data_IF_727747752776
#
_entry.id   IF_727747752776
#
_cell.length_a   1.000
_cell.length_b   1.000
_cell.length_c   1.000
_cell.angle_alpha   90.00
_cell.angle_beta   90.00
_cell.angle_gamma   90.00
#
_symmetry.space_group_name_H-M   'P 1'
#
loop_
_entity.id
_entity.type
_entity.pdbx_description
1 polymer ?
#
# COMPACT_ATOMS: atom_id res chain seq x y z
N UNK A 1 -15.91 -0.08 21.50
CA UNK A 1 -17.20 0.35 20.43
C UNK A 1 -17.20 -0.95 19.21
N UNK A 2 -18.26 -1.52 19.47
CA UNK A 2 -18.27 -3.08 18.31
C UNK A 2 -17.91 -2.02 16.89
N UNK A 3 -16.88 -3.07 16.22
CA UNK A 3 -16.46 -2.96 14.77
C UNK A 3 -17.57 -2.96 14.31
N UNK A 4 -18.21 -2.01 13.07
CA UNK A 4 -18.83 -2.44 11.82
C UNK A 4 -18.06 -2.66 10.82
N UNK A 5 -18.52 -4.06 10.94
CA UNK A 5 -17.78 -4.96 9.54
C UNK A 5 -18.48 -5.16 8.49
N UNK A 6 -19.48 -4.26 8.03
CA UNK A 6 -19.90 -4.06 6.99
C UNK A 6 -19.58 -2.91 5.95
N UNK A 7 -18.88 -1.73 6.79
CA UNK A 7 -18.63 -0.53 6.24
C UNK A 7 -16.93 -0.70 6.27
N UNK A 8 -16.75 -0.21 5.50
CA UNK A 8 -14.96 0.26 5.19
C UNK A 8 -14.65 1.52 5.76
N UNK A 9 -13.46 1.55 6.52
CA UNK A 9 -12.84 3.25 7.14
C UNK A 9 -12.37 3.38 5.50
N UNK A 10 -12.50 4.60 4.90
CA UNK A 10 -11.35 5.50 4.37
C UNK A 10 -10.79 6.54 4.64
N UNK A 11 -10.11 6.82 5.59
CA UNK A 11 -9.99 7.37 6.62
C UNK A 11 -7.98 7.23 6.48
N UNK A 12 -7.43 8.23 5.63
CA UNK A 12 -6.14 7.95 5.74
C UNK A 12 -5.17 7.61 6.72
N UNK A 13 -5.71 8.57 7.41
CA UNK A 13 -4.78 8.85 9.14
C UNK A 13 -5.02 7.36 9.52
N UNK A 14 -5.79 6.28 9.48
CA UNK A 14 -5.77 4.78 9.82
C UNK A 14 -4.46 3.95 9.19
N UNK A 15 -3.66 4.56 8.59
CA UNK A 15 -2.73 3.76 7.49
C UNK A 15 -1.13 4.20 8.53
N UNK A 16 -0.35 3.08 8.04
CA UNK A 16 1.52 4.05 8.53
C UNK A 16 1.59 4.88 7.84
N UNK A 17 2.42 5.98 9.34
CA UNK A 17 2.79 7.09 8.27
C UNK A 17 3.47 7.43 7.22
N UNK A 18 4.34 5.60 6.64
CA UNK A 18 4.98 6.34 5.74
C UNK A 18 4.23 5.89 4.28
N UNK A 19 3.02 5.07 4.57
CA UNK A 19 2.19 4.62 3.71
C UNK A 19 1.28 6.19 3.34
N UNK A 20 0.53 6.81 4.62
CA UNK A 20 0.09 8.09 4.39
C UNK A 20 1.24 9.09 3.09
N UNK A 21 2.63 9.10 3.90
CA UNK A 21 3.26 10.58 2.72
C UNK A 21 2.97 9.41 1.39
N UNK A 22 3.31 8.55 0.82
CA UNK A 22 3.44 7.88 -0.37
C UNK A 22 1.48 8.14 -0.80
N UNK A 23 0.81 7.74 -0.35
CA UNK A 23 -0.66 8.07 -0.80
C UNK A 23 -1.04 9.20 -0.95
N UNK A 24 -0.66 10.26 -0.09
CA UNK A 24 -1.00 11.77 -0.40
C UNK A 24 0.04 12.24 -1.61
N UNK A 25 1.24 11.86 -1.68
CA UNK A 25 1.84 12.30 -2.77
C UNK A 25 1.20 11.77 -4.13
N UNK A 26 0.85 10.23 -3.97
CA UNK A 26 0.68 9.89 -5.05
C UNK A 26 -1.26 10.59 -5.39
N UNK A 27 -2.11 10.72 -4.45
CA UNK A 27 -3.38 11.40 -4.37
C UNK A 27 -3.13 12.84 -5.33
N UNK A 28 -1.98 13.91 -4.85
CA UNK A 28 -1.72 14.74 -5.45
C UNK A 28 -1.15 14.45 -7.44
N UNK A 29 -0.52 13.86 -7.09
CA UNK A 29 0.11 13.85 -8.77
C UNK A 29 -1.61 13.24 -9.21
N UNK A 30 -2.12 12.36 -8.76
CA UNK A 30 -3.45 11.74 -9.71
C UNK A 30 -4.53 12.88 -9.85
N UNK A 31 -4.50 13.77 -9.03
CA UNK A 31 -5.48 14.98 -9.36
C UNK A 31 -4.71 15.91 -10.39
N UNK A 32 -3.29 15.93 -9.92
CA UNK A 32 -2.76 16.73 -11.43
C UNK A 32 -3.02 16.44 -12.78
N UNK A 33 -3.24 14.64 -12.75
CA UNK A 33 -3.14 14.71 -13.77
C UNK A 33 -4.96 14.59 -14.48
N UNK A 34 -5.97 15.34 -13.65
CA UNK A 34 -7.40 15.69 -13.84
C UNK A 34 -7.75 14.19 -13.67
N UNK A 35 -7.43 13.58 -12.65
CA UNK A 35 -8.30 12.37 -12.52
C UNK A 35 -8.99 12.43 -11.24
N UNK A 36 -9.96 12.31 -10.84
CA UNK A 36 -11.12 12.37 -9.19
C UNK A 36 -10.65 10.85 -8.75
N UNK A 37 -9.98 10.85 -7.54
CA UNK A 37 -9.84 9.53 -6.68
C UNK A 37 -10.66 9.01 -5.97
N UNK A 38 -11.30 8.08 -5.83
CA UNK A 38 -12.22 7.86 -4.67
C UNK A 38 -11.12 6.57 -3.77
N UNK A 39 -10.75 6.94 -2.45
CA UNK A 39 -10.40 5.68 -1.45
C UNK A 39 -11.48 4.96 -1.18
N UNK A 40 -11.38 3.76 -1.56
CA UNK A 40 -12.61 2.53 -1.23
C UNK A 40 -12.38 2.10 0.26
N UNK A 41 -11.16 1.44 0.53
CA UNK A 41 -11.15 0.90 1.65
C UNK A 41 -9.27 1.57 2.03
N UNK A 42 -9.21 1.65 3.65
CA UNK A 42 -7.92 2.00 4.23
C UNK A 42 -7.23 0.69 5.16
N UNK A 43 -7.35 1.04 6.25
CA UNK A 43 -7.32 0.04 7.35
C UNK A 43 -8.51 -0.88 7.50
N UNK A 44 -8.50 -2.02 7.79
CA UNK A 44 -9.31 -2.77 7.53
C UNK A 44 -9.43 -3.96 9.03
N UNK A 45 -10.05 -3.68 10.26
CA UNK A 45 -9.97 -4.05 11.25
C UNK A 45 -10.05 -5.89 11.16
N UNK A 46 -9.29 -7.03 12.13
CA UNK A 46 -9.70 -7.92 11.78
C UNK A 46 -10.38 -8.78 11.97
N UNK A 47 -11.69 -8.33 12.64
CA UNK A 47 -12.94 -8.67 12.64
C UNK A 47 -13.60 -8.49 10.95
N UNK A 48 -13.78 -7.28 10.66
CA UNK A 48 -14.12 -6.98 9.30
C UNK A 48 -13.37 -8.26 8.37
N UNK A 49 -12.28 -8.50 8.33
CA UNK A 49 -11.57 -9.57 7.68
C UNK A 49 -12.48 -10.90 7.49
N UNK A 50 -12.67 -11.46 8.42
CA UNK A 50 -13.49 -12.16 9.17
C UNK A 50 -14.75 -12.59 8.36
N UNK A 51 -15.66 -11.16 8.78
CA UNK A 51 -16.50 -10.97 8.16
C UNK A 51 -16.82 -11.80 6.49
N UNK A 52 -15.60 -10.85 5.76
CA UNK A 52 -15.84 -10.59 4.52
C UNK A 52 -14.66 -12.28 4.05
N UNK A 53 -13.94 -12.50 4.88
CA UNK A 53 -13.66 -14.28 4.38
C UNK A 53 -14.74 -15.19 4.29
N UNK A 54 -16.03 -15.27 5.51
CA UNK A 54 -16.84 -15.88 5.96
C UNK A 54 -17.81 -15.90 4.61
N UNK A 55 -18.22 -14.94 3.40
CA UNK A 55 -18.71 -14.87 2.78
C UNK A 55 -18.64 -16.25 1.94
N UNK A 56 -19.00 -17.27 1.31
CA UNK A 56 -18.97 -18.19 0.55
C UNK A 56 -18.50 -18.92 1.22
N UNK A 57 -18.53 -19.30 1.86
CA UNK A 57 -17.89 -20.60 2.85
C UNK A 57 -18.81 -20.74 4.04
N UNK A 58 -17.89 -22.46 4.20
CA UNK A 58 -18.64 -23.17 5.47
C UNK A 58 -18.45 -22.74 6.56
N UNK A 59 -18.55 -22.96 8.00
CA UNK A 59 -18.19 -22.74 9.36
C UNK A 59 -17.09 -23.97 9.43
N UNK A 60 -16.95 -25.24 8.68
CA UNK A 60 -15.71 -25.71 8.85
C UNK A 60 -14.66 -25.24 7.66
N UNK A 61 -14.73 -24.58 6.69
CA UNK A 61 -14.27 -24.27 5.94
C UNK A 61 -13.25 -22.93 6.50
N UNK A 62 -14.36 -21.99 7.53
CA UNK A 62 -13.52 -21.19 8.27
C UNK A 62 -12.61 -21.16 8.84
N UNK A 63 -12.83 -22.38 9.54
CA UNK A 63 -11.91 -22.76 10.90
C UNK A 63 -10.75 -23.32 10.08
N UNK A 64 -11.06 -24.27 9.32
CA UNK A 64 -10.07 -24.91 8.66
C UNK A 64 -8.48 -23.85 8.01
N UNK A 65 -9.44 -22.96 7.47
CA UNK A 65 -8.56 -21.74 7.53
C UNK A 65 -7.79 -21.32 8.51
N UNK A 66 -8.38 -21.14 9.85
CA UNK A 66 -7.30 -20.96 10.91
C UNK A 66 -8.23 -19.76 11.35
N UNK A 67 -9.53 -19.48 11.03
CA UNK A 67 -10.34 -18.39 12.04
C UNK A 67 -11.29 -18.79 13.02
N UNK A 68 -10.89 -18.26 14.01
CA UNK A 68 -11.60 -18.90 15.29
C UNK A 68 -12.65 -18.92 15.12
N UNK A 69 -13.68 -20.24 15.77
CA UNK A 69 -15.16 -20.72 15.70
C UNK A 69 -15.54 -20.01 15.87
N UNK A 70 -15.59 -19.06 17.16
CA UNK A 70 -16.74 -17.93 17.34
C UNK A 70 -17.10 -17.34 16.13
N UNK A 71 -15.76 -16.72 15.37
CA UNK A 71 -15.86 -15.81 14.20
C UNK A 71 -16.77 -16.16 13.02
N UNK A 72 -16.19 -17.41 12.74
CA UNK A 72 -16.76 -18.46 11.81
C UNK A 72 -18.02 -18.90 11.36
N UNK A 73 -18.78 -19.09 13.22
CA UNK A 73 -20.26 -19.25 12.86
C UNK A 73 -20.81 -18.21 12.81
N UNK A 74 -20.14 -16.92 13.46
CA UNK A 74 -20.90 -15.70 12.96
C UNK A 74 -20.83 -15.10 12.07
N UNK A 75 -19.78 -15.60 11.15
CA UNK A 75 -19.73 -14.98 9.64
C UNK A 75 -19.97 -15.76 8.25
N UNK A 76 -19.84 -17.53 8.75
CA UNK A 76 -19.70 -18.28 7.20
C UNK A 76 -20.95 -18.08 6.99
N UNK A 77 -21.47 -18.13 5.73
CA UNK A 77 -22.65 -17.98 5.00
C UNK A 77 -22.70 -18.52 3.47
N UNK A 78 -23.39 -18.45 2.63
CA UNK A 78 -23.74 -19.07 1.43
C UNK A 78 -23.22 -17.68 0.60
N UNK A 79 -23.69 -17.78 -0.36
CA UNK A 79 -22.84 -16.51 -1.39
C UNK A 79 -21.84 -16.84 -2.08
N UNK A 80 -21.07 -15.64 -2.39
CA UNK A 80 -19.91 -15.28 -3.42
C UNK A 80 -19.02 -15.03 -2.29
N UNK A 81 -17.84 -15.86 -2.33
CA UNK A 81 -16.10 -15.70 -1.77
C UNK A 81 -16.08 -13.84 -2.03
N UNK A 82 -15.30 -13.02 -1.25
CA UNK A 82 -15.18 -11.68 -0.97
C UNK A 82 -13.52 -11.29 -1.35
N UNK A 83 -12.85 -12.69 -0.18
CA UNK A 83 -11.64 -12.24 0.00
C UNK A 83 -10.91 -13.79 -0.34
N UNK A 84 -10.01 -13.89 -0.49
CA UNK A 84 -8.99 -15.08 -0.64
C UNK A 84 -8.19 -15.55 0.70
N UNK A 85 -7.92 -14.31 1.58
CA UNK A 85 -7.10 -14.70 2.60
C UNK A 85 -7.67 -13.88 4.10
N UNK A 86 -6.97 -14.88 5.07
CA UNK A 86 -7.54 -14.17 6.41
C UNK A 86 -6.78 -13.22 6.82
N UNK A 87 -5.18 -12.76 5.95
CA UNK A 87 -4.02 -12.38 6.61
C UNK A 87 -4.27 -10.81 5.70
N UNK A 88 -4.73 -9.77 5.24
CA UNK A 88 -5.07 -9.36 4.68
C UNK A 88 -3.79 -7.88 5.06
N UNK A 89 -3.42 -7.01 3.76
CA UNK A 89 -2.27 -6.45 4.23
C UNK A 89 -2.93 -5.26 4.58
N UNK A 90 -4.64 -4.64 4.62
CA UNK A 90 -5.16 -3.82 5.28
C UNK A 90 -5.12 -3.89 6.89
N UNK A 91 -4.98 -5.09 7.48
CA UNK A 91 -5.11 -5.39 8.32
C UNK A 91 -3.69 -4.83 9.52
N UNK A 92 -2.84 -4.79 8.43
CA UNK A 92 -1.30 -3.91 9.01
C UNK A 92 -0.91 -2.45 8.35
N UNK A 93 -2.18 -1.82 8.17
CA UNK A 93 -2.10 -0.72 7.86
C UNK A 93 -1.42 0.28 6.70
N UNK A 94 -0.91 -0.87 5.73
CA UNK A 94 -0.27 -0.53 4.39
C UNK A 94 -0.84 -1.01 3.39
N UNK A 95 -1.83 -1.26 3.38
CA UNK A 95 -2.62 -1.18 2.20
C UNK A 95 -4.08 -0.28 2.11
N UNK A 96 -3.98 0.00 0.74
CA UNK A 96 -5.50 0.65 0.31
C UNK A 96 -5.72 0.37 -1.14
N UNK A 97 -7.34 0.35 -0.71
CA UNK A 97 -8.34 0.18 -2.26
C UNK A 97 -8.76 1.70 -2.89
N UNK A 98 -8.11 1.77 -4.27
CA UNK A 98 -8.28 3.10 -4.91
C UNK A 98 -8.84 3.22 -6.02
N UNK A 99 -9.66 3.87 -6.84
CA UNK A 99 -10.48 3.87 -7.86
C UNK A 99 -10.72 5.06 -8.47
N UNK A 100 -10.79 5.18 -10.06
CA UNK A 100 -11.24 6.90 -10.21
C UNK A 100 -12.79 6.52 -10.12
N UNK A 101 -13.17 7.79 -10.01
CA UNK A 101 -14.41 8.23 -10.06
C UNK A 101 -14.80 9.35 -10.93
N UNK A 102 -16.20 9.46 -12.07
CA UNK A 102 -16.38 10.17 -12.99
C UNK A 102 -17.77 10.51 -12.89
N UNK A 103 -18.51 12.24 -12.29
CA UNK A 103 -19.39 12.33 -12.15
C UNK A 103 -20.12 11.76 -11.13
N UNK A 104 -19.37 11.70 -9.79
CA UNK A 104 -19.46 11.41 -8.62
C UNK A 104 -19.65 9.70 -8.72
N UNK A 105 -19.70 8.55 -9.83
CA UNK A 105 -19.85 6.84 -10.13
C UNK A 105 -18.29 6.46 -10.12
N UNK A 106 -18.26 5.61 -9.80
CA UNK A 106 -17.19 4.83 -8.90
C UNK A 106 -17.10 4.41 -10.51
N UNK A 107 -15.33 4.04 -10.82
CA UNK A 107 -15.13 2.82 -12.14
C UNK A 107 -14.26 2.13 -11.48
N UNK A 108 -14.85 1.13 -11.98
CA UNK A 108 -14.30 -0.57 -11.35
C UNK A 108 -13.65 -1.24 -12.53
N UNK A 109 -13.68 -0.75 -13.98
CA UNK A 109 -12.92 -1.12 -14.87
C UNK A 109 -11.85 -0.96 -14.71
N UNK A 110 -11.19 -1.95 -14.98
CA UNK A 110 -9.21 -2.27 -15.03
C UNK A 110 -8.66 -1.92 -15.75
N UNK A 111 -9.82 -1.99 -17.17
CA UNK A 111 -9.05 -1.38 -18.61
C UNK A 111 -9.52 0.05 -18.74
N UNK A 112 -10.20 0.62 -18.03
CA UNK A 112 -10.34 1.95 -17.87
C UNK A 112 -9.11 2.77 -17.97
N UNK A 113 -8.24 3.94 -18.75
CA UNK A 113 -7.65 4.65 -18.67
C UNK A 113 -6.73 5.15 -17.34
N UNK A 114 -8.32 5.84 -16.88
CA UNK A 114 -8.03 6.80 -15.07
C UNK A 114 -7.38 5.64 -14.32
N UNK A 115 -7.88 4.49 -14.50
CA UNK A 115 -7.39 3.26 -13.49
C UNK A 115 -6.13 2.80 -14.02
N UNK A 116 -5.62 2.55 -15.02
CA UNK A 116 -4.11 2.56 -15.65
C UNK A 116 -3.23 3.49 -14.95
N UNK A 117 -3.75 5.00 -15.50
CA UNK A 117 -2.91 5.53 -14.84
C UNK A 117 -2.78 6.08 -13.43
N UNK A 118 -3.91 5.93 -12.74
CA UNK A 118 -3.74 5.63 -10.96
C UNK A 118 -2.58 4.54 -10.68
N UNK A 119 -3.13 2.63 -11.39
CA UNK A 119 -1.65 2.16 -11.20
C UNK A 119 -0.34 2.42 -11.78
N UNK A 120 -0.18 3.10 -12.20
CA UNK A 120 1.51 3.81 -12.80
C UNK A 120 1.76 4.90 -11.66
N UNK A 121 1.01 5.82 -11.13
CA UNK A 121 1.07 7.05 -10.45
C UNK A 121 1.64 5.94 -8.68
N UNK A 122 0.73 5.01 -8.81
CA UNK A 122 0.28 4.52 -7.09
C UNK A 122 2.07 3.60 -7.12
N UNK A 123 2.22 2.92 -8.22
CA UNK A 123 3.85 2.17 -8.54
C UNK A 123 5.09 3.59 -8.57
N UNK A 124 4.56 4.67 -8.69
CA UNK A 124 5.60 5.45 -9.06
C UNK A 124 6.39 5.99 -7.77
N UNK A 125 5.23 6.07 -6.69
CA UNK A 125 5.67 6.05 -5.21
C UNK A 125 6.19 4.82 -4.14
N UNK A 126 5.80 3.72 -5.13
CA UNK A 126 6.16 2.46 -4.31
C UNK A 126 5.70 1.46 -3.75
N UNK A 127 4.36 1.75 -4.18
CA UNK A 127 2.87 0.68 -4.02
C UNK A 127 3.32 -0.42 -4.97
N UNK A 128 3.11 -1.87 -4.44
CA UNK A 128 2.88 -3.07 -5.08
C UNK A 128 1.11 -2.71 -5.55
N UNK A 129 1.16 -2.82 -7.19
CA UNK A 129 -0.86 -2.98 -7.24
C UNK A 129 -1.03 -4.44 -7.52
N UNK A 130 -1.94 -4.56 -6.84
CA UNK A 130 -3.02 -5.95 -6.98
C UNK A 130 -3.28 -6.25 -8.22
N UNK A 131 -3.43 -5.33 -9.31
CA UNK A 131 -3.85 -5.27 -10.64
C UNK A 131 -2.42 -6.39 -11.60
N UNK A 132 -1.25 -6.13 -10.96
CA UNK A 132 -0.61 -7.20 -11.58
C UNK A 132 0.26 -8.31 -10.99
N UNK A 133 -0.88 -9.15 -10.25
CA UNK A 133 -0.87 -10.32 -9.52
C UNK A 133 -0.95 -11.38 -10.60
N UNK A 134 -0.49 -12.45 -11.12
CA UNK A 134 -0.34 -13.46 -11.68
C UNK A 134 -1.64 -13.98 -11.48
N UNK A 135 -2.02 -14.55 -10.09
CA UNK A 135 -3.17 -15.32 -10.11
C UNK A 135 -3.64 -14.42 -9.06
N UNK A 136 -5.29 -14.33 -9.41
CA UNK A 136 -6.24 -13.74 -9.06
C UNK A 136 -6.02 -11.96 -8.83
N UNK A 137 -6.11 -11.34 -10.15
CA UNK A 137 -5.44 -10.07 -10.10
C UNK A 137 -6.90 -9.11 -9.52
N UNK A 138 -6.33 -7.88 -8.64
CA UNK A 138 -7.21 -7.07 -7.63
C UNK A 138 -6.61 -5.61 -8.02
N UNK A 139 -7.43 -4.86 -9.52
CA UNK A 139 -7.07 -3.68 -9.76
C UNK A 139 -7.55 -2.50 -8.30
N UNK A 140 -8.03 -2.44 -8.13
CA UNK A 140 -7.92 -1.21 -6.90
C UNK A 140 -7.25 -1.69 -5.91
N UNK A 141 -6.64 -2.88 -5.50
CA UNK A 141 -5.92 -3.10 -4.48
C UNK A 141 -3.75 -2.46 -4.21
N UNK A 142 -3.68 -1.48 -3.74
CA UNK A 142 -2.19 -0.84 -3.63
C UNK A 142 -1.74 -1.49 -2.16
N UNK A 143 -0.72 -2.30 -2.35
CA UNK A 143 0.26 -2.31 -1.01
C UNK A 143 1.75 -1.93 -0.64
N UNK A 144 2.04 -1.86 0.52
CA UNK A 144 3.04 -2.04 1.13
C UNK A 144 3.81 -2.81 1.88
N UNK A 145 3.52 -4.45 1.30
CA UNK A 145 3.96 -5.32 2.00
C UNK A 145 5.15 -5.58 2.57
N UNK A 146 5.18 -6.23 3.87
CA UNK A 146 7.11 -6.51 4.20
C UNK A 146 7.50 -5.75 5.21
N UNK A 147 6.55 -4.36 5.41
CA UNK A 147 6.84 -3.46 6.17
C UNK A 147 6.63 -3.20 7.29
N UNK A 148 7.03 -2.95 8.68
CA UNK A 148 6.29 -3.14 9.87
C UNK A 148 5.21 -1.81 10.04
N UNK A 149 3.98 -3.22 10.52
CA UNK A 149 3.17 -1.89 10.97
C UNK A 149 3.54 -0.89 11.88
N UNK A 150 4.20 -0.74 12.79
CA UNK A 150 4.79 0.24 13.93
C UNK A 150 6.14 0.62 13.44
N UNK A 151 6.54 0.40 11.73
CA UNK A 151 7.75 1.02 11.45
C UNK A 151 7.67 2.95 11.23
N UNK A 152 8.44 3.50 11.39
CA UNK A 152 8.48 4.92 11.09
C UNK A 152 9.63 5.41 10.61
N UNK A 153 10.41 4.38 9.55
CA UNK A 153 11.34 4.88 8.51
C UNK A 153 11.48 3.08 8.04
N UNK A 154 11.65 3.75 6.25
CA UNK A 154 12.44 2.72 5.63
C UNK A 154 14.26 2.57 6.14
N UNK A 155 14.00 1.30 6.07
CA UNK A 155 15.59 1.25 6.25
C UNK A 155 16.06 -0.45 5.86
N UNK A 156 17.34 -0.83 5.86
CA UNK A 156 17.88 -2.28 5.29
C UNK A 156 16.91 -3.29 5.72
N UNK A 157 16.47 -3.15 6.85
CA UNK A 157 15.22 -4.10 7.41
C UNK A 157 14.53 -3.98 7.03
N UNK A 158 13.92 -2.83 7.08
CA UNK A 158 12.14 -2.65 6.83
C UNK A 158 12.02 -1.69 6.01
N UNK A 159 12.16 -2.48 4.67
CA UNK A 159 11.50 -2.38 3.40
C UNK A 159 11.04 -3.35 2.64
N UNK A 160 11.05 -3.38 1.38
CA UNK A 160 10.65 -4.16 0.02
C UNK A 160 11.07 -3.49 -1.09
N UNK A 161 10.99 -4.66 -2.20
CA UNK A 161 11.54 -4.20 -3.26
C UNK A 161 11.13 -3.21 -4.11
N UNK A 162 9.44 -2.92 -4.10
CA UNK A 162 9.04 -1.51 -4.97
C UNK A 162 9.32 -0.17 -4.11
N UNK A 163 9.52 0.06 -3.23
CA UNK A 163 10.15 0.91 -2.17
C UNK A 163 11.42 1.48 -2.48
N UNK A 164 12.00 0.26 -2.52
CA UNK A 164 13.43 0.12 -2.57
C UNK A 164 13.87 0.65 -4.03
N UNK A 165 12.86 0.88 -4.84
CA UNK A 165 13.24 0.71 -6.20
C UNK A 165 12.81 2.44 -6.54
N UNK A 166 12.04 3.05 -5.54
CA UNK A 166 11.88 4.25 -5.62
C UNK A 166 12.71 5.16 -5.23
N UNK A 167 12.99 4.63 -3.95
CA UNK A 167 14.24 5.70 -3.31
C UNK A 167 15.50 5.56 -3.99
N UNK A 168 15.57 4.01 -4.98
CA UNK A 168 16.93 4.17 -5.38
C UNK A 168 16.85 5.35 -6.57
N UNK A 169 15.74 5.19 -7.18
CA UNK A 169 15.07 5.83 -8.58
C UNK A 169 15.17 7.58 -8.08
N UNK A 170 15.01 8.01 -7.26
CA UNK A 170 14.73 9.02 -6.64
C UNK A 170 15.98 9.42 -6.55
N UNK A 171 17.08 8.93 -5.57
CA UNK A 171 18.34 9.73 -5.35
C UNK A 171 19.09 9.28 -6.70
N UNK A 172 18.68 8.64 -7.83
CA UNK A 172 19.44 8.79 -8.31
C UNK A 172 19.44 10.40 -9.25
N UNK A 173 17.88 10.61 -9.91
CA UNK A 173 17.38 11.70 -9.92
C UNK A 173 17.92 12.66 -9.64
N UNK A 174 18.08 12.93 -8.00
CA UNK A 174 19.11 13.91 -7.08
C UNK A 174 20.23 14.16 -7.28
N UNK A 175 20.72 13.23 -8.19
CA UNK A 175 22.81 12.76 -8.02
C UNK A 175 23.52 12.22 -7.01
N UNK A 176 22.64 11.49 -6.54
CA UNK A 176 23.09 10.84 -5.21
C UNK A 176 23.17 9.30 -5.17
N UNK A 177 23.31 8.58 -6.26
CA UNK A 177 22.79 7.01 -6.67
C UNK A 177 24.16 6.95 -7.69
N UNK A 178 24.97 7.60 -8.14
CA UNK A 178 25.75 7.45 -9.54
C UNK A 178 25.04 6.35 -10.61
N UNK A 179 26.06 5.66 -10.63
CA UNK A 179 25.67 4.49 -12.27
C UNK A 179 25.51 3.51 -11.29
N UNK A 180 25.21 3.18 -9.97
CA UNK A 180 24.97 2.13 -10.00
C UNK A 180 23.07 1.60 -10.62
N UNK A 181 22.96 -0.04 -10.43
CA UNK A 181 21.41 -0.44 -10.96
C UNK A 181 20.15 0.02 -10.35
N UNK A 182 19.49 0.17 -10.79
CA UNK A 182 18.15 0.60 -9.60
C UNK A 182 17.34 -1.14 -9.84
N UNK A 183 18.23 -1.78 -8.77
CA UNK A 183 17.58 -3.00 -8.71
C UNK A 183 16.24 -3.65 -7.67
N UNK A 184 16.28 -2.75 -6.49
CA UNK A 184 15.06 -2.70 -5.75
C UNK A 184 15.76 -3.29 -4.18
N UNK A 185 17.11 -3.41 -4.43
CA UNK A 185 18.15 -4.16 -3.27
C UNK A 185 18.70 -3.11 -2.68
N UNK A 186 18.17 -3.35 -0.95
CA UNK A 186 18.84 -2.13 -0.24
C UNK A 186 19.87 -2.75 0.20
N UNK A 187 21.50 -2.41 -0.11
CA UNK A 187 22.44 -2.53 0.03
C UNK A 187 23.35 -1.29 0.18
N UNK A 188 24.88 -1.65 0.34
CA UNK A 188 25.54 -0.78 0.82
C UNK A 188 25.61 0.86 0.16
N UNK A 189 25.31 0.60 -1.37
CA UNK A 189 25.17 1.61 -2.56
C UNK A 189 23.89 2.22 -2.04
N UNK A 190 22.91 1.87 -1.43
CA UNK A 190 21.75 2.52 -0.76
C UNK A 190 22.00 3.32 -0.18
N UNK A 191 22.41 2.89 1.09
CA UNK A 191 23.20 3.40 2.49
C UNK A 191 23.65 4.47 1.91
N UNK A 192 24.92 4.62 1.53
CA UNK A 192 25.83 5.47 1.07
C UNK A 192 25.15 6.98 0.22
N UNK A 193 24.43 6.37 -0.85
CA UNK A 193 23.29 7.25 -1.19
C UNK A 193 22.41 8.62 -0.40
N UNK A 194 21.59 7.71 0.73
CA UNK A 194 20.77 8.21 1.49
C UNK A 194 21.70 9.01 2.60
N UNK A 195 23.04 8.73 2.65
CA UNK A 195 23.74 9.26 3.85
C UNK A 195 24.27 10.73 2.96
N UNK A 196 24.60 10.22 1.87
CA UNK A 196 25.12 12.04 1.20
C UNK A 196 24.07 12.41 0.54
N UNK A 197 23.06 12.20 0.61
CA UNK A 197 22.01 12.82 0.31
C UNK A 197 21.80 13.48 1.64
N UNK A 198 21.60 13.02 2.79
CA UNK A 198 21.04 14.09 3.60
C UNK A 198 21.85 14.91 4.17
N UNK A 199 23.53 14.26 4.23
CA UNK A 199 24.39 15.30 4.47
C UNK A 199 24.36 16.86 3.66
N UNK A 200 24.00 16.80 2.02
CA UNK A 200 23.47 17.85 1.57
C UNK A 200 22.14 18.52 1.69
N UNK A 201 21.62 18.10 2.50
CA UNK A 201 20.60 18.53 3.03
C UNK A 201 20.87 19.32 4.70
N UNK A 202 21.44 19.43 5.02
CA UNK A 202 22.35 19.55 6.62
C UNK A 202 21.51 18.79 7.22
N UNK A 203 21.07 17.33 7.35
CA UNK A 203 20.12 16.61 8.05
C UNK A 203 21.36 15.40 8.68
N UNK A 204 20.70 15.17 9.95
CA UNK A 204 21.40 13.72 10.73
C UNK A 204 21.77 12.61 9.80
N UNK A 205 23.08 12.43 9.19
CA UNK A 205 23.29 11.60 8.53
C UNK A 205 23.37 9.97 8.77
N UNK A 206 22.48 9.09 8.27
CA UNK A 206 22.03 7.92 8.47
C UNK A 206 21.22 7.39 7.52
N UNK A 207 21.19 6.34 7.12
CA UNK A 207 20.73 5.39 6.25
C UNK A 207 19.40 4.75 6.61
N UNK A 208 18.13 6.08 6.97
CA UNK A 208 17.05 5.89 7.34
C UNK A 208 16.10 7.05 6.67
N UNK A 209 14.92 6.27 5.92
CA UNK A 209 14.07 7.49 5.54
C UNK A 209 12.85 7.72 6.03
N UNK A 210 12.61 8.76 7.09
CA UNK A 210 11.55 8.50 7.95
C UNK A 210 10.60 9.46 6.98
N UNK A 211 9.36 9.87 7.50
CA UNK A 211 8.33 10.66 6.63
C UNK A 211 8.80 11.88 6.11
N UNK A 212 8.98 12.69 6.94
CA UNK A 212 10.01 13.82 6.21
C UNK A 212 11.17 13.78 5.19
N UNK A 213 11.77 12.86 5.09
CA UNK A 213 12.59 12.70 4.28
C UNK A 213 11.93 11.61 3.02
N UNK A 214 11.05 10.88 3.44
CA UNK A 214 10.34 10.31 2.15
C UNK A 214 9.87 11.27 1.34
N UNK A 215 8.79 12.47 2.25
CA UNK A 215 8.29 13.53 1.16
C UNK A 215 8.98 14.42 0.31
N UNK A 216 10.30 14.55 1.09
CA UNK A 216 11.48 15.72 -0.02
C UNK A 216 11.64 14.62 -1.00
N UNK A 217 12.01 13.27 -0.59
CA UNK A 217 13.03 12.53 -1.96
C UNK A 217 11.57 12.07 -2.70
N UNK A 218 10.28 12.14 -2.47
CA UNK A 218 9.68 11.97 -3.70
C UNK A 218 8.69 13.07 -4.25
N UNK A 219 9.56 14.42 -3.83
CA UNK A 219 9.27 15.45 -4.87
C UNK A 219 10.47 15.51 -5.94
N UNK A 220 11.66 14.69 -6.13
CA UNK A 220 12.38 14.79 -6.89
C UNK A 220 11.77 14.30 -8.29
#
# INVERSE_FOLDING_TARGET
MAVNVKSSTRDIKELNPLVQVMLNTALAKIKKNKISPLVVETYRPKERQYYLYGQGRSVATCVGAGMPKSYAQKYARGGNKVTWTLNSIHIQRCAVDLIPQRNGKAIWNSNDKDTKKIIEIMESVGFEAGANWSSSPDSPHFQVKGISVKGKCFTKKNNNKFVTKVIQKKLKKAGFYGDYTVDGCWGKATDNAIKKWKKSLGWRVNAKIGTTALKKLLSY
#
